data_IF_588321802809
#
_entry.id   IF_588321802809
#
_cell.length_a   1.000
_cell.length_b   1.000
_cell.length_c   1.000
_cell.angle_alpha   90.00
_cell.angle_beta   90.00
_cell.angle_gamma   90.00
#
_symmetry.space_group_name_H-M   'P 1'
#
loop_
_entity.id
_entity.type
_entity.pdbx_description
1 polymer ?
#
# COMPACT_ATOMS: atom_id res chain seq x y z
N UNK A 1 -8.95 -19.03 7.69
CA UNK A 1 -9.37 -17.85 7.10
C UNK A 1 -10.10 -16.63 8.72
N UNK A 2 -9.56 -15.65 8.45
CA UNK A 2 -10.09 -15.07 9.17
C UNK A 2 -11.47 -14.12 8.80
N UNK A 3 -12.20 -13.62 9.18
CA UNK A 3 -13.29 -12.56 8.96
C UNK A 3 -12.71 -11.37 8.79
N UNK A 4 -13.19 -10.32 7.63
CA UNK A 4 -13.28 -9.08 7.90
C UNK A 4 -13.48 -8.26 8.96
N UNK A 5 -12.63 -7.14 9.54
CA UNK A 5 -13.57 -6.63 10.64
C UNK A 5 -14.40 -5.87 9.78
N UNK A 6 -15.25 -4.82 10.56
CA UNK A 6 -16.30 -4.46 10.15
C UNK A 6 -16.34 -3.01 9.23
N UNK A 7 -15.13 -2.47 9.93
CA UNK A 7 -14.48 -1.70 9.23
C UNK A 7 -13.63 -1.62 7.76
N UNK A 8 -13.13 -3.10 7.47
CA UNK A 8 -12.59 -3.30 6.87
C UNK A 8 -13.70 -3.72 5.16
N UNK A 9 -14.98 -4.08 6.12
CA UNK A 9 -15.90 -4.50 5.21
C UNK A 9 -16.57 -3.26 4.62
N UNK A 10 -16.46 -2.27 5.56
CA UNK A 10 -17.30 -0.85 4.93
C UNK A 10 -16.56 -0.50 3.65
N UNK A 11 -15.48 -0.63 3.55
CA UNK A 11 -14.54 -0.04 2.34
C UNK A 11 -14.88 -0.68 0.93
N UNK A 12 -15.29 -2.00 0.87
CA UNK A 12 -15.68 -2.72 -0.06
C UNK A 12 -17.21 -2.63 -0.53
N UNK A 13 -18.39 -2.34 0.77
CA UNK A 13 -19.41 -1.91 0.16
C UNK A 13 -19.53 -0.37 -0.08
N UNK A 14 -19.08 0.39 0.62
CA UNK A 14 -18.94 1.49 -0.39
C UNK A 14 -18.12 2.34 -1.42
N UNK A 15 -17.28 1.32 -1.96
CA UNK A 15 -16.75 1.85 -3.40
C UNK A 15 -17.42 1.50 -4.33
N UNK A 16 -17.36 3.05 -5.29
CA UNK A 16 -17.90 2.84 -6.29
C UNK A 16 -17.07 3.93 -7.43
N UNK A 17 -17.75 3.75 -8.50
CA UNK A 17 -16.25 4.31 -9.90
C UNK A 17 -16.34 5.90 -9.38
N UNK A 18 -17.51 6.74 -8.53
CA UNK A 18 -17.12 8.45 -8.08
C UNK A 18 -16.26 8.28 -7.02
N UNK A 19 -16.38 7.06 -6.45
CA UNK A 19 -15.90 6.90 -4.48
C UNK A 19 -14.82 5.72 -4.64
N UNK A 20 -13.58 5.58 -5.40
CA UNK A 20 -12.79 5.02 -4.63
C UNK A 20 -12.16 4.86 -3.31
N UNK A 21 -12.25 3.56 -2.81
CA UNK A 21 -11.79 3.04 -1.03
C UNK A 21 -10.67 3.07 -0.84
N UNK A 22 -9.45 2.84 -2.41
CA UNK A 22 -7.70 2.98 -1.91
C UNK A 22 -7.33 4.13 -1.46
N UNK A 23 -6.17 3.69 -0.69
CA UNK A 23 -5.51 4.89 -0.31
C UNK A 23 -4.27 4.49 -1.28
N UNK A 24 -3.57 5.70 -1.26
CA UNK A 24 -2.59 6.05 -2.23
C UNK A 24 -1.48 7.08 -1.37
N UNK A 25 -0.08 6.87 -1.36
CA UNK A 25 0.51 7.96 -1.18
C UNK A 25 2.03 8.23 -1.94
N UNK A 26 2.36 9.62 -1.86
CA UNK A 26 3.39 10.30 -2.78
C UNK A 26 4.53 10.33 -1.90
N UNK A 27 5.60 10.05 -2.43
CA UNK A 27 6.79 9.96 -1.58
C UNK A 27 7.78 10.86 -2.40
N UNK A 28 8.53 12.17 -1.75
CA UNK A 28 9.21 13.04 -2.99
C UNK A 28 10.71 12.58 -2.36
N UNK A 29 11.97 12.36 -3.31
CA UNK A 29 13.26 12.21 -2.63
C UNK A 29 13.76 13.41 -3.21
N UNK A 30 14.29 13.93 -2.33
CA UNK A 30 15.91 14.95 -2.69
C UNK A 30 17.05 14.35 -3.65
N UNK A 31 18.03 14.58 -4.46
CA UNK A 31 18.68 14.23 -5.80
C UNK A 31 18.27 12.84 -6.63
N UNK A 32 19.73 12.61 -6.90
CA UNK A 32 19.11 11.44 -7.93
C UNK A 32 19.51 9.84 -6.53
N UNK A 33 18.20 9.10 -7.40
CA UNK A 33 18.25 7.55 -6.74
C UNK A 33 18.25 6.88 -8.03
N UNK A 34 19.65 6.07 -7.43
CA UNK A 34 20.36 5.20 -8.11
C UNK A 34 18.88 3.88 -8.34
N UNK A 35 18.19 3.15 -9.28
CA UNK A 35 17.66 2.15 -9.65
C UNK A 35 17.78 0.62 -8.57
N UNK A 36 19.16 0.36 -8.46
CA UNK A 36 19.53 -0.45 -8.04
C UNK A 36 19.36 -0.36 -6.52
N UNK A 37 19.85 0.77 -6.04
CA UNK A 37 19.95 1.13 -4.51
C UNK A 37 18.60 1.12 -4.27
N UNK A 38 17.32 1.58 -4.70
CA UNK A 38 15.79 1.91 -5.02
C UNK A 38 15.45 0.49 -4.54
N UNK A 39 15.59 -0.71 -5.29
CA UNK A 39 15.56 -1.79 -5.63
C UNK A 39 16.00 -2.58 -4.35
N UNK A 40 17.05 -2.43 -3.80
CA UNK A 40 17.56 -3.75 -2.93
C UNK A 40 17.43 -2.19 -1.54
N UNK A 41 16.84 -1.45 -1.54
CA UNK A 41 15.89 -1.27 -0.24
C UNK A 41 14.54 -1.42 -0.01
N UNK A 42 13.45 -1.55 -1.18
CA UNK A 42 12.42 -2.05 -1.31
C UNK A 42 12.80 -3.83 -0.64
N UNK A 43 13.58 -4.68 -1.02
CA UNK A 43 13.51 -6.00 -1.07
C UNK A 43 13.60 -6.12 0.22
N UNK A 44 14.94 -5.28 1.41
CA UNK A 44 15.29 -5.62 2.23
C UNK A 44 13.95 -5.16 3.42
N UNK A 45 13.25 -4.49 2.99
CA UNK A 45 11.83 -4.08 3.54
C UNK A 45 10.52 -5.03 2.89
N UNK A 46 10.10 -4.90 2.30
CA UNK A 46 8.86 -5.63 1.73
C UNK A 46 8.19 -6.70 2.30
N UNK A 47 9.12 -7.84 3.03
CA UNK A 47 8.65 -9.07 3.86
C UNK A 47 8.41 -8.29 5.60
N UNK A 48 8.22 -7.05 5.76
CA UNK A 48 8.03 -6.49 6.77
C UNK A 48 6.02 -5.67 6.66
N UNK A 49 5.77 -5.90 5.72
CA UNK A 49 4.68 -5.38 5.11
C UNK A 49 3.88 -6.76 5.74
N UNK A 50 2.69 -5.97 6.34
CA UNK A 50 1.86 -7.32 7.32
C UNK A 50 1.04 -8.08 6.20
N UNK A 51 1.23 -9.44 5.71
CA UNK A 51 0.18 -10.57 5.00
C UNK A 51 -1.02 -10.04 5.62
N UNK A 52 -2.08 -10.20 5.00
CA UNK A 52 -3.14 -9.83 5.27
C UNK A 52 -3.90 -11.53 4.91
#
# INVERSE_FOLDING_TARGET
MQPLSGLDSSFLYLEDARQPMHVGSVLVFEGSMDFESFRQTMASRVHLVPRL
#
